data_IF_822927148573
#
_entry.id   IF_822927148573
#
_cell.length_a   1.000
_cell.length_b   1.000
_cell.length_c   1.000
_cell.angle_alpha   90.00
_cell.angle_beta   90.00
_cell.angle_gamma   90.00
#
_symmetry.space_group_name_H-M   'P 1'
#
loop_
_entity.id
_entity.type
_entity.pdbx_description
1 polymer ?
#
# COMPACT_ATOMS: atom_id res chain seq x y z
N UNK A 1 -5.54 15.38 3.60
CA UNK A 1 -5.70 16.08 4.50
C UNK A 1 -5.31 15.50 5.57
N UNK A 2 -4.28 15.72 6.45
CA UNK A 2 -3.32 17.17 6.79
C UNK A 2 -2.03 16.37 7.27
N UNK A 3 -0.80 16.99 7.01
CA UNK A 3 0.32 17.49 8.17
C UNK A 3 0.73 18.54 8.09
N UNK A 4 0.69 19.28 9.21
CA UNK A 4 1.00 20.91 8.99
C UNK A 4 2.15 20.70 10.66
N UNK A 5 3.15 21.42 10.21
CA UNK A 5 3.93 21.75 11.49
C UNK A 5 4.69 21.29 12.95
N UNK A 6 5.60 21.81 13.61
CA UNK A 6 6.61 23.01 13.81
C UNK A 6 7.85 22.70 13.84
N UNK A 7 8.96 23.44 13.50
CA UNK A 7 10.33 24.49 13.68
C UNK A 7 10.10 25.22 14.66
N UNK A 8 11.23 25.11 15.06
CA UNK A 8 11.78 26.20 16.07
C UNK A 8 11.72 26.32 17.69
N UNK A 9 12.32 26.61 18.05
CA UNK A 9 13.83 27.99 17.93
C UNK A 9 14.87 27.86 19.48
N UNK A 10 15.62 28.32 19.55
CA UNK A 10 17.00 29.08 19.80
C UNK A 10 16.86 29.23 21.54
N UNK A 11 17.74 29.76 22.24
CA UNK A 11 19.38 30.38 22.19
C UNK A 11 19.83 30.19 23.24
N UNK A 12 21.49 30.21 23.13
CA UNK A 12 22.13 31.04 24.48
C UNK A 12 22.73 29.91 25.41
N UNK A 13 23.96 30.36 25.50
CA UNK A 13 24.81 31.60 25.67
C UNK A 13 26.13 31.15 25.95
N UNK A 14 27.15 32.15 25.84
CA UNK A 14 28.94 32.57 25.86
C UNK A 14 29.83 31.71 26.42
N UNK A 15 30.90 31.41 26.23
CA UNK A 15 32.23 32.08 26.83
C UNK A 15 33.37 31.17 27.28
N UNK A 16 33.95 31.39 26.16
CA UNK A 16 35.61 31.22 26.50
C UNK A 16 36.57 30.37 26.91
N UNK A 17 37.53 30.13 25.77
CA UNK A 17 38.59 29.19 26.08
C UNK A 17 38.95 27.82 26.03
N UNK A 18 39.71 27.24 24.96
CA UNK A 18 40.97 26.42 25.12
C UNK A 18 41.64 26.20 23.64
N UNK A 19 42.43 26.61 23.50
CA UNK A 19 43.19 26.03 21.86
C UNK A 19 44.07 24.84 21.62
N UNK A 20 43.16 24.00 21.02
CA UNK A 20 43.65 22.87 20.61
C UNK A 20 42.98 22.29 19.41
N UNK A 21 44.10 22.06 18.28
CA UNK A 21 43.98 21.35 16.59
C UNK A 21 43.13 21.68 16.28
N UNK A 22 42.61 22.53 15.05
CA UNK A 22 41.42 22.65 14.05
C UNK A 22 41.67 21.14 13.00
N UNK A 23 41.28 19.56 13.45
CA UNK A 23 41.31 19.15 12.72
C UNK A 23 40.19 19.21 11.99
N UNK A 24 39.92 19.50 10.89
CA UNK A 24 38.60 19.80 10.26
C UNK A 24 38.14 18.50 10.00
N UNK A 25 36.52 18.70 10.74
CA UNK A 25 35.70 17.74 10.56
C UNK A 25 35.78 17.41 9.29
N UNK A 26 36.01 15.92 8.89
CA UNK A 26 35.60 15.50 7.53
C UNK A 26 34.35 15.49 7.62
N UNK A 27 33.39 16.67 6.93
CA UNK A 27 32.22 16.22 6.73
C UNK A 27 31.55 15.55 5.65
N UNK A 28 31.51 14.31 6.24
CA UNK A 28 30.84 13.23 5.38
C UNK A 28 29.43 13.83 4.80
N UNK A 29 30.02 14.15 3.22
CA UNK A 29 29.39 14.67 2.46
C UNK A 29 28.09 13.30 2.10
N UNK A 30 27.23 13.62 3.26
CA UNK A 30 25.41 12.78 3.03
C UNK A 30 25.70 13.63 1.36
N UNK A 31 25.28 12.48 0.95
CA UNK A 31 24.44 12.83 -0.64
C UNK A 31 23.09 13.75 -0.29
N UNK A 32 23.07 14.15 -1.38
CA UNK A 32 21.84 15.53 -1.52
C UNK A 32 20.83 15.04 -0.78
N UNK A 33 19.90 15.63 0.44
CA UNK A 33 19.18 15.21 0.62
C UNK A 33 17.59 15.74 -0.20
N UNK A 34 16.88 14.53 0.10
CA UNK A 34 14.99 15.23 -0.89
C UNK A 34 14.84 15.87 0.23
N UNK A 35 14.49 17.37 -0.70
CA UNK A 35 13.73 18.08 0.31
C UNK A 35 12.38 17.70 0.37
N UNK A 36 11.92 17.71 1.45
CA UNK A 36 10.36 16.69 1.71
C UNK A 36 9.03 17.74 1.16
N UNK A 37 9.78 18.81 0.84
CA UNK A 37 8.40 19.65 0.33
C UNK A 37 8.07 19.85 -1.26
N UNK A 38 9.63 19.42 -1.88
CA UNK A 38 9.85 18.88 -3.01
C UNK A 38 9.23 17.51 -3.54
N UNK A 39 9.66 16.74 -2.63
CA UNK A 39 8.64 15.53 -2.70
C UNK A 39 6.99 15.71 -2.70
N UNK A 40 6.67 16.10 -1.56
CA UNK A 40 4.73 16.26 -1.43
C UNK A 40 4.45 16.97 -2.64
N UNK A 41 4.99 18.12 -3.07
CA UNK A 41 4.71 18.95 -4.28
C UNK A 41 4.68 18.18 -5.45
N UNK A 42 5.89 17.45 -5.72
CA UNK A 42 5.48 16.71 -6.90
C UNK A 42 4.62 15.03 -6.97
N UNK A 43 4.21 14.74 -5.79
CA UNK A 43 3.83 13.57 -5.75
C UNK A 43 2.08 14.16 -5.66
N UNK A 44 1.60 15.33 -5.34
CA UNK A 44 0.64 15.84 -5.29
C UNK A 44 0.46 16.26 -6.57
N UNK A 45 1.41 16.59 -7.27
CA UNK A 45 0.64 17.71 -8.82
C UNK A 45 0.75 16.08 -9.98
N UNK A 46 1.36 15.10 -9.32
CA UNK A 46 1.06 13.89 -10.53
C UNK A 46 -0.25 13.19 -10.06
N UNK A 47 -0.91 13.19 -8.39
CA UNK A 47 -2.16 12.76 -8.53
C UNK A 47 -3.04 13.52 -8.99
N UNK A 48 -2.83 14.59 -8.60
CA UNK A 48 -3.86 16.31 -9.36
C UNK A 48 -4.07 15.85 -10.55
N UNK A 49 -2.82 15.56 -11.07
CA UNK A 49 -2.79 15.56 -13.17
C UNK A 49 -3.83 13.93 -13.79
N UNK A 50 -3.27 12.88 -12.59
CA UNK A 50 -4.11 11.67 -12.70
C UNK A 50 -5.79 11.78 -12.84
N UNK A 51 -6.11 12.76 -11.65
CA UNK A 51 -7.33 12.89 -11.43
C UNK A 51 -8.22 13.97 -12.86
N UNK A 52 -7.52 15.27 -13.05
CA UNK A 52 -7.77 15.57 -14.04
C UNK A 52 -7.83 15.58 -15.38
N UNK A 53 -6.30 14.69 -16.20
CA UNK A 53 -6.20 14.62 -17.24
C UNK A 53 -6.21 13.49 -17.53
N UNK A 54 -6.44 11.84 -16.80
CA UNK A 54 -5.83 10.83 -16.81
C UNK A 54 -4.70 10.47 -16.96
N UNK A 55 -4.08 9.21 -17.05
CA UNK A 55 -2.85 9.18 -17.45
C UNK A 55 -1.89 8.85 -18.65
N UNK A 56 -2.40 9.05 -19.69
CA UNK A 56 -1.81 9.46 -20.90
C UNK A 56 -1.62 11.08 -20.87
N UNK A 57 -2.21 11.84 -20.64
CA UNK A 57 -1.71 13.16 -20.08
C UNK A 57 -1.00 13.63 -19.38
N UNK A 58 -0.52 12.74 -18.63
CA UNK A 58 0.78 12.71 -17.46
C UNK A 58 2.13 12.49 -17.92
N UNK A 59 2.67 13.68 -17.69
CA UNK A 59 4.55 14.10 -17.98
C UNK A 59 5.07 14.42 -17.10
N UNK A 60 6.01 13.89 -17.34
CA UNK A 60 7.44 14.58 -15.58
C UNK A 60 7.51 16.06 -16.28
N UNK A 61 7.13 16.85 -17.38
CA UNK A 61 7.58 18.25 -17.79
C UNK A 61 5.99 18.93 -17.06
N UNK A 62 5.02 17.90 -17.14
CA UNK A 62 3.76 18.69 -17.07
C UNK A 62 3.28 18.84 -15.21
N UNK A 63 3.91 17.52 -14.60
CA UNK A 63 4.41 17.42 -13.46
C UNK A 63 4.90 18.04 -12.75
N UNK A 64 6.40 18.93 -13.18
CA UNK A 64 7.36 19.55 -13.09
C UNK A 64 6.59 20.66 -12.44
N UNK A 65 6.17 21.27 -13.94
CA UNK A 65 5.33 23.03 -14.28
C UNK A 65 4.44 23.09 -13.18
N UNK A 66 3.35 21.65 -12.89
CA UNK A 66 2.17 22.08 -11.72
C UNK A 66 2.92 22.27 -9.97
N UNK A 67 3.98 21.37 -9.86
CA UNK A 67 4.38 21.24 -8.77
C UNK A 67 5.96 22.23 -8.65
N UNK A 68 6.35 23.06 -9.66
CA UNK A 68 6.72 24.64 -9.36
C UNK A 68 8.30 24.09 -9.08
N UNK A 69 8.54 22.95 -9.51
CA UNK A 69 10.23 22.41 -9.62
C UNK A 69 10.66 22.09 -11.00
N UNK A 70 11.69 21.90 -11.25
CA UNK A 70 12.29 21.68 -12.41
C UNK A 70 12.45 20.48 -13.16
N UNK A 71 12.11 19.91 -14.64
CA UNK A 71 12.85 18.60 -14.53
C UNK A 71 14.17 18.01 -14.04
N UNK A 72 14.57 18.60 -13.77
CA UNK A 72 16.15 18.11 -13.37
C UNK A 72 16.13 17.71 -11.57
N UNK A 73 15.67 18.79 -11.25
CA UNK A 73 14.67 18.28 -9.80
C UNK A 73 13.93 17.14 -9.43
N UNK A 74 13.39 16.61 -10.39
CA UNK A 74 12.43 15.24 -10.47
C UNK A 74 13.38 14.02 -10.74
N UNK A 75 14.07 14.38 -12.39
CA UNK A 75 15.03 13.38 -12.62
C UNK A 75 16.26 12.46 -11.73
N UNK A 76 16.43 13.43 -10.73
CA UNK A 76 17.62 13.28 -9.65
C UNK A 76 17.14 12.41 -8.61
N UNK A 77 15.52 11.93 -8.31
CA UNK A 77 14.93 11.31 -7.43
C UNK A 77 14.06 9.86 -8.04
N UNK A 78 13.63 10.22 -9.65
CA UNK A 78 12.55 9.48 -10.31
C UNK A 78 12.91 9.17 -11.47
N UNK A 79 13.31 8.44 -12.00
CA UNK A 79 14.14 7.99 -13.44
C UNK A 79 12.79 8.15 -14.51
N UNK A 80 11.72 7.86 -14.42
CA UNK A 80 10.60 8.15 -14.90
C UNK A 80 9.08 8.41 -14.04
N UNK A 81 7.96 8.56 -15.31
CA UNK A 81 6.68 9.31 -14.40
C UNK A 81 6.28 7.66 -13.62
N UNK A 82 6.20 6.50 -14.05
CA UNK A 82 6.07 5.11 -12.98
C UNK A 82 6.57 5.13 -11.33
N UNK A 83 7.91 5.88 -12.08
CA UNK A 83 8.59 5.74 -10.08
C UNK A 83 7.54 6.57 -9.63
N UNK A 84 7.30 7.88 -9.92
CA UNK A 84 6.34 9.16 -9.20
C UNK A 84 5.29 8.61 -9.10
N UNK A 85 4.84 7.62 -9.95
CA UNK A 85 3.27 6.56 -9.53
C UNK A 85 3.59 5.89 -8.67
N UNK A 86 4.50 4.88 -8.42
CA UNK A 86 4.58 4.25 -7.47
C UNK A 86 4.92 4.95 -5.79
N UNK A 87 5.07 6.10 -6.07
CA UNK A 87 5.96 7.14 -4.63
C UNK A 87 4.39 7.57 -4.41
N UNK A 88 3.24 8.18 -5.23
CA UNK A 88 1.67 8.44 -5.02
C UNK A 88 1.02 7.03 -4.68
N UNK A 89 1.05 6.10 -5.07
CA UNK A 89 0.25 4.86 -4.47
C UNK A 89 0.75 4.60 -3.52
N UNK A 90 1.88 4.67 -3.27
CA UNK A 90 2.30 4.14 -1.76
C UNK A 90 1.72 5.17 -1.07
N UNK A 91 1.84 6.51 -0.91
CA UNK A 91 1.36 7.58 -0.16
C UNK A 91 -0.06 6.95 -0.08
N UNK A 92 -1.31 6.75 -0.87
CA UNK A 92 -2.62 7.35 -0.83
C UNK A 92 -3.12 5.83 -0.99
N UNK A 93 -2.41 5.17 -1.01
CA UNK A 93 -2.93 3.52 -0.63
C UNK A 93 -3.30 3.19 0.67
N UNK A 94 -4.32 3.32 1.63
CA UNK A 94 -4.34 2.79 3.11
C UNK A 94 -3.66 1.80 3.26
N UNK A 95 -3.07 1.58 4.25
CA UNK A 95 -2.96 0.22 5.69
C UNK A 95 -4.56 0.09 6.04
N UNK A 96 -4.83 -1.25 5.38
CA UNK A 96 -6.39 -2.08 5.56
C UNK A 96 -6.95 -1.57 7.46
N UNK A 97 -7.87 -0.59 7.04
CA UNK A 97 -8.33 0.41 8.27
C UNK A 97 -9.34 0.16 8.93
N UNK A 98 -9.92 -0.62 9.59
CA UNK A 98 -11.01 -1.27 10.00
C UNK A 98 -11.35 0.54 11.12
N UNK A 99 -12.67 0.23 11.51
CA UNK A 99 -12.79 1.40 12.42
C UNK A 99 -13.15 0.72 13.99
N UNK A 100 -12.38 -0.08 14.07
CA UNK A 100 -12.82 -0.75 15.45
C UNK A 100 -11.26 -1.34 15.95
N UNK A 101 -11.12 -1.16 17.37
CA UNK A 101 -9.85 -1.30 18.05
C UNK A 101 -9.33 -2.87 17.92
N UNK A 102 -8.50 -3.31 17.35
CA UNK A 102 -7.57 -4.38 16.88
C UNK A 102 -7.78 -5.28 18.28
N UNK A 103 -8.48 -6.75 18.15
CA UNK A 103 -8.93 -7.18 18.90
C UNK A 103 -10.03 -7.30 19.76
N UNK A 104 -10.97 -6.76 19.43
CA UNK A 104 -12.40 -7.00 19.59
C UNK A 104 -13.35 -7.27 18.17
N UNK A 105 -12.63 -7.56 17.47
CA UNK A 105 -13.53 -8.43 16.35
C UNK A 105 -13.37 -9.66 16.32
N UNK A 106 -14.72 -10.08 15.26
CA UNK A 106 -14.70 -11.55 15.29
C UNK A 106 -13.74 -12.33 13.71
N UNK A 107 -13.29 -13.05 13.81
CA UNK A 107 -12.38 -13.66 12.15
C UNK A 107 -13.71 -13.02 11.09
N UNK A 108 -14.51 -13.05 11.43
CA UNK A 108 -15.74 -12.61 10.37
C UNK A 108 -15.95 -11.19 9.79
N UNK A 109 -15.89 -10.32 10.93
CA UNK A 109 -15.65 -9.20 10.70
C UNK A 109 -14.63 -8.27 10.39
N UNK A 110 -12.91 -9.25 10.46
CA UNK A 110 -12.05 -8.57 10.46
C UNK A 110 -11.83 -9.33 8.67
N UNK A 111 -12.31 -10.20 8.07
CA UNK A 111 -12.58 -10.61 6.82
C UNK A 111 -13.41 -10.05 5.93
N UNK A 112 -14.05 -9.48 6.21
CA UNK A 112 -15.55 -9.00 5.91
C UNK A 112 -14.98 -7.38 5.58
N UNK A 113 -14.60 -6.43 6.69
CA UNK A 113 -13.61 -5.28 6.70
C UNK A 113 -12.68 -5.35 5.57
N UNK A 114 -12.07 -6.83 5.51
CA UNK A 114 -10.94 -6.24 4.70
C UNK A 114 -11.55 -6.57 2.75
N UNK A 115 -12.20 -7.41 2.91
CA UNK A 115 -13.13 -7.47 1.12
C UNK A 115 -13.74 -5.58 0.96
N UNK A 116 -14.64 -5.35 2.14
CA UNK A 116 -14.79 -3.75 1.75
C UNK A 116 -14.04 -2.86 1.99
N UNK A 117 -12.75 -2.68 2.50
CA UNK A 117 -11.70 -2.11 2.30
C UNK A 117 -10.95 -2.38 0.27
N UNK A 118 -11.11 -3.70 0.03
CA UNK A 118 -10.55 -3.83 -1.42
C UNK A 118 -11.07 -3.38 -1.97
N UNK A 119 -13.25 -3.63 -2.14
CA UNK A 119 -13.97 -2.60 -2.89
C UNK A 119 -13.79 -1.29 -2.63
N UNK A 120 -13.85 -0.81 -1.84
CA UNK A 120 -13.53 1.06 -1.85
C UNK A 120 -12.07 1.18 -2.54
N UNK A 121 -11.35 0.82 -2.61
CA UNK A 121 -9.78 0.70 -3.47
C UNK A 121 -10.11 0.57 -4.83
N UNK A 122 -10.88 -0.78 -5.03
CA UNK A 122 -10.66 -1.12 -6.64
C UNK A 122 -11.90 -0.21 -6.91
N UNK A 123 -12.67 0.14 -6.72
CA UNK A 123 -14.27 0.61 -7.31
C UNK A 123 -14.41 2.02 -6.77
N UNK A 124 -13.92 2.52 -6.01
CA UNK A 124 -14.77 3.99 -5.54
C UNK A 124 -13.45 5.09 -5.11
N UNK A 125 -12.41 4.38 -5.33
CA UNK A 125 -10.93 5.36 -5.28
C UNK A 125 -10.28 5.90 -6.31
N UNK A 126 -9.53 7.14 -6.37
CA UNK A 126 -8.89 7.65 -7.63
C UNK A 126 -7.51 6.71 -7.50
N UNK A 127 -6.99 6.14 -5.99
CA UNK A 127 -5.53 5.35 -6.01
C UNK A 127 -5.66 3.99 -6.77
N UNK A 128 -7.15 3.34 -6.94
CA UNK A 128 -7.32 2.17 -7.65
C UNK A 128 -7.41 2.86 -9.07
N UNK A 129 -7.54 3.43 -9.64
CA UNK A 129 -7.21 3.88 -10.84
C UNK A 129 -5.88 3.84 -11.08
N UNK A 130 -4.97 4.46 -10.25
CA UNK A 130 -3.57 4.84 -10.10
C UNK A 130 -3.00 2.87 -10.39
N UNK A 131 -3.09 2.19 -9.46
CA UNK A 131 -3.20 1.02 -9.27
C UNK A 131 -2.97 -0.16 -10.61
N UNK A 132 -4.47 -0.17 -10.90
CA UNK A 132 -4.86 -0.51 -12.32
C UNK A 132 -4.35 0.25 -13.56
N UNK A 133 -3.79 1.33 -13.71
CA UNK A 133 -3.07 1.95 -14.33
C UNK A 133 -1.72 1.31 -14.08
N UNK A 134 -0.87 0.79 -13.03
CA UNK A 134 -0.01 0.32 -13.22
C UNK A 134 0.12 -0.85 -13.13
N UNK A 135 -1.03 -1.66 -12.98
CA UNK A 135 -0.91 -3.14 -13.32
C UNK A 135 -0.65 -3.25 -14.81
N UNK A 136 -1.35 -2.65 -15.52
CA UNK A 136 -1.30 -2.82 -17.01
C UNK A 136 -0.04 -2.32 -17.18
N UNK A 137 0.76 -1.48 -16.94
CA UNK A 137 2.19 -1.15 -17.39
C UNK A 137 2.84 -2.56 -17.15
N UNK A 138 2.79 -3.04 -15.57
CA UNK A 138 3.38 -4.16 -14.86
C UNK A 138 3.29 -5.92 -15.83
N UNK A 139 2.25 -5.61 -16.64
CA UNK A 139 1.86 -6.95 -17.35
C UNK A 139 2.79 -5.95 -18.82
N UNK A 140 3.52 -5.73 -18.43
CA UNK A 140 4.33 -5.34 -19.87
C UNK A 140 5.56 -5.50 -19.56
N UNK A 141 6.02 -4.52 -18.49
CA UNK A 141 7.75 -4.81 -17.76
C UNK A 141 7.55 -5.22 -16.73
N UNK A 142 8.76 -6.14 -16.49
CA UNK A 142 8.84 -6.66 -15.58
C UNK A 142 9.70 -5.90 -14.18
N UNK A 143 10.52 -5.24 -14.55
CA UNK A 143 10.76 -3.89 -13.41
C UNK A 143 9.52 -3.10 -13.01
N UNK A 144 8.67 -2.52 -13.24
CA UNK A 144 7.66 -1.92 -13.12
C UNK A 144 6.97 -2.98 -12.15
N UNK A 145 6.55 -4.50 -12.89
CA UNK A 145 5.51 -5.25 -12.06
C UNK A 145 6.98 -5.68 -10.66
N UNK A 146 8.28 -5.57 -10.41
CA UNK A 146 8.58 -6.09 -9.33
C UNK A 146 8.64 -5.13 -8.43
N UNK A 147 9.06 -3.69 -9.07
CA UNK A 147 8.58 -2.24 -8.11
C UNK A 147 7.45 -2.30 -7.64
N UNK A 148 6.15 -2.29 -8.58
CA UNK A 148 5.03 -2.49 -7.63
C UNK A 148 4.55 -3.42 -6.66
N UNK A 149 5.52 -4.48 -6.50
CA UNK A 149 5.23 -5.82 -5.79
C UNK A 149 5.92 -5.34 -3.98
N UNK A 150 7.02 -4.80 -4.91
CA UNK A 150 8.31 -4.80 -3.65
C UNK A 150 8.09 -3.63 -2.48
N UNK A 151 7.70 -2.36 -3.47
CA UNK A 151 7.39 -1.15 -2.84
C UNK A 151 5.65 -0.69 -2.31
N UNK A 152 5.03 -1.58 -3.02
CA UNK A 152 3.45 -1.21 -2.60
C UNK A 152 2.86 -2.37 -1.68
N UNK A 153 2.68 -3.52 -2.85
CA UNK A 153 1.75 -4.52 -2.57
C UNK A 153 1.76 -5.46 -1.30
N UNK A 154 3.59 -5.35 -0.93
CA UNK A 154 4.31 -6.77 -0.17
C UNK A 154 3.85 -5.70 1.78
N UNK A 155 3.89 -4.62 1.65
CA UNK A 155 3.66 -3.93 2.79
C UNK A 155 2.52 -3.99 3.40
N UNK A 156 1.35 -3.71 2.02
CA UNK A 156 -0.39 -3.94 2.32
C UNK A 156 -0.51 -5.51 2.96
N UNK A 157 -0.09 -6.15 1.99
CA UNK A 157 -0.11 -7.72 2.36
C UNK A 157 0.31 -8.06 3.71
N UNK A 158 1.36 -7.64 4.17
CA UNK A 158 2.17 -8.00 5.24
C UNK A 158 1.38 -7.02 6.81
N UNK A 159 0.82 -6.02 6.02
CA UNK A 159 -0.43 -5.49 7.41
C UNK A 159 -1.69 -6.45 7.54
N UNK A 160 -2.54 -6.27 6.22
CA UNK A 160 -3.34 -7.66 6.06
C UNK A 160 -3.35 -8.94 6.68
N UNK A 161 -1.63 -9.64 6.89
CA UNK A 161 -1.46 -10.78 7.10
C UNK A 161 -1.32 -10.38 8.66
N UNK A 162 -1.03 -9.74 9.29
CA UNK A 162 -0.81 -9.63 10.55
C UNK A 162 -2.23 -9.40 11.00
N UNK A 163 -3.19 -8.48 10.59
CA UNK A 163 -4.60 -8.39 11.67
C UNK A 163 -5.16 -10.26 11.19
N UNK A 164 -5.17 -10.67 10.36
CA UNK A 164 -5.62 -11.78 9.77
C UNK A 164 -5.29 -13.39 11.03
N UNK A 165 -3.80 -13.21 11.36
CA UNK A 165 -3.20 -13.73 12.26
C UNK A 165 -3.67 -13.19 13.60
N UNK A 166 -3.51 -11.99 14.06
CA UNK A 166 -4.56 -12.00 14.99
C UNK A 166 -6.04 -12.39 15.60
N UNK A 167 -6.63 -11.78 14.00
CA UNK A 167 -8.01 -12.22 14.49
C UNK A 167 -8.44 -13.77 14.20
N UNK A 168 -7.77 -14.88 13.83
CA UNK A 168 -7.67 -16.44 14.02
C UNK A 168 -7.03 -16.88 15.13
N UNK A 169 -6.05 -15.93 15.92
CA UNK A 169 -5.80 -16.53 16.82
C UNK A 169 -6.67 -16.65 18.31
N UNK A 170 -7.70 -15.79 18.65
CA UNK A 170 -8.54 -15.87 18.53
C UNK A 170 -10.02 -16.88 19.17
N UNK A 171 -10.25 -17.58 18.08
CA UNK A 171 -10.90 -18.35 17.62
C UNK A 171 -10.47 -19.92 17.46
N UNK A 172 -8.75 -20.39 17.51
CA UNK A 172 -8.40 -21.41 17.71
C UNK A 172 -6.81 -21.44 18.46
N UNK A 173 -6.25 -22.04 19.31
CA UNK A 173 -5.48 -21.98 19.89
C UNK A 173 -4.30 -22.73 18.90
N UNK A 174 -3.87 -22.01 18.52
CA UNK A 174 -3.17 -22.30 16.78
C UNK A 174 -2.10 -21.07 15.74
N UNK A 175 -0.77 -21.07 15.87
CA UNK A 175 -0.58 -19.52 14.94
C UNK A 175 -0.71 -19.99 13.56
N UNK A 176 -1.50 -19.16 13.48
CA UNK A 176 -1.67 -19.17 12.00
C UNK A 176 -0.63 -19.11 10.82
N UNK A 177 -0.11 -20.03 9.82
CA UNK A 177 1.01 -20.12 9.30
C UNK A 177 1.21 -19.07 7.74
N UNK A 178 2.36 -18.09 7.70
CA UNK A 178 2.60 -17.40 6.63
C UNK A 178 1.66 -17.80 5.51
N UNK A 179 1.72 -19.27 4.74
CA UNK A 179 1.19 -19.57 3.26
C UNK A 179 0.07 -19.84 3.80
N UNK A 180 -0.62 -20.01 4.94
CA UNK A 180 -1.93 -20.41 4.62
C UNK A 180 -3.32 -18.39 4.91
N UNK A 181 -2.10 -17.97 5.61
CA UNK A 181 -2.70 -16.40 5.73
C UNK A 181 -2.49 -15.88 4.07
N UNK A 182 -1.59 -15.97 3.51
CA UNK A 182 -1.16 -15.09 2.02
C UNK A 182 -2.59 -16.29 1.07
N UNK A 183 -2.82 -17.50 1.39
CA UNK A 183 -3.71 -18.45 0.34
C UNK A 183 -5.26 -17.73 0.83
N UNK A 184 -5.58 -17.23 2.02
CA UNK A 184 -6.80 -16.68 3.00
C UNK A 184 -6.79 -14.77 2.02
N UNK A 185 -5.99 -14.32 2.15
CA UNK A 185 -6.02 -13.52 1.34
C UNK A 185 -6.10 -12.93 0.40
N UNK A 186 -5.63 -13.75 -0.95
CA UNK A 186 -5.76 -14.30 -2.46
C UNK A 186 -6.94 -14.90 -2.65
N UNK A 187 -7.55 -16.02 -1.81
CA UNK A 187 -9.30 -15.97 -1.90
C UNK A 187 -10.30 -15.02 -1.53
N UNK A 188 -9.72 -14.32 -1.05
CA UNK A 188 -10.76 -12.67 -0.76
C UNK A 188 -10.43 -11.54 -1.69
N UNK A 189 -9.13 -11.57 -2.10
CA UNK A 189 -9.01 -10.90 -3.42
C UNK A 189 -9.66 -10.88 -4.60
N UNK A 190 -9.33 -11.92 -4.87
CA UNK A 190 -9.41 -12.69 -6.38
C UNK A 190 -10.79 -11.99 -6.89
N UNK A 191 -11.59 -12.33 -5.69
CA UNK A 191 -13.40 -12.20 -6.45
C UNK A 191 -13.65 -11.16 -6.56
N UNK A 192 -12.97 -10.19 -5.42
CA UNK A 192 -13.85 -8.92 -5.45
C UNK A 192 -12.74 -8.13 -6.83
N UNK A 193 -11.71 -8.52 -7.15
CA UNK A 193 -10.97 -7.71 -8.00
C UNK A 193 -11.76 -8.81 -9.60
N UNK A 194 -11.95 -10.02 -9.54
CA UNK A 194 -12.72 -10.35 -10.90
C UNK A 194 -14.34 -9.46 -10.65
N UNK A 195 -14.30 -9.42 -10.01
CA UNK A 195 -15.83 -8.45 -10.10
C UNK A 195 -15.82 -7.14 -10.64
N UNK A 196 -14.60 -6.42 -9.82
CA UNK A 196 -14.98 -5.05 -10.14
C UNK A 196 -13.97 -4.62 -11.26
N UNK A 197 -13.12 -5.21 -11.98
CA UNK A 197 -12.18 -5.63 -12.73
C UNK A 197 -12.82 -6.02 -14.41
N UNK A 198 -12.96 -7.50 -14.47
CA UNK A 198 -13.60 -8.71 -15.35
C UNK A 198 -14.94 -8.45 -15.67
N UNK A 199 -15.90 -8.27 -14.97
CA UNK A 199 -17.34 -8.45 -14.81
C UNK A 199 -18.27 -7.13 -14.59
N UNK A 200 -17.91 -6.34 -14.13
CA UNK A 200 -18.29 -4.87 -13.63
C UNK A 200 -19.43 -5.46 -12.50
N UNK A 201 -19.53 -6.20 -11.54
CA UNK A 201 -20.61 -6.90 -10.78
C UNK A 201 -20.25 -5.79 -9.31
N UNK A 202 -21.41 -5.70 -8.73
CA UNK A 202 -21.43 -4.98 -7.42
C UNK A 202 -20.53 -6.39 -6.55
N UNK A 203 -20.12 -5.11 -5.65
CA UNK A 203 -19.57 -5.75 -4.94
C UNK A 203 -19.86 -5.49 -3.26
N UNK A 204 -21.23 -5.49 -3.04
CA UNK A 204 -21.81 -5.07 -1.60
C UNK A 204 -21.80 -5.54 -0.74
N UNK A 205 -22.08 -5.25 0.36
CA UNK A 205 -21.80 -5.66 1.83
C UNK A 205 -22.39 -7.19 2.18
N UNK A 206 -23.17 -7.34 1.34
CA UNK A 206 -23.98 -8.65 1.67
C UNK A 206 -22.68 -9.53 0.53
N UNK A 207 -22.04 -9.47 0.02
CA UNK A 207 -20.99 -9.73 -0.86
C UNK A 207 -19.43 -9.92 -0.22
N UNK A 208 -19.19 -9.04 0.77
CA UNK A 208 -18.42 -8.60 1.60
C UNK A 208 -18.71 -10.20 2.82
N UNK A 209 -19.64 -10.08 3.55
CA UNK A 209 -19.79 -10.87 4.72
C UNK A 209 -20.10 -12.43 4.03
N UNK A 210 -20.92 -12.46 2.97
CA UNK A 210 -20.91 -14.24 2.13
C UNK A 210 -19.48 -14.92 1.66
N UNK A 211 -18.76 -13.62 1.03
CA UNK A 211 -17.22 -14.36 0.95
C UNK A 211 -16.75 -14.65 1.86
N UNK A 212 -16.49 -13.72 3.15
CA UNK A 212 -15.89 -14.11 4.35
C UNK A 212 -16.54 -14.95 4.74
N UNK A 213 -17.26 -15.68 5.13
CA UNK A 213 -18.01 -16.56 5.56
C UNK A 213 -17.56 -17.51 4.84
N UNK A 214 -18.16 -17.67 3.46
CA UNK A 214 -17.55 -19.09 2.71
C UNK A 214 -15.21 -19.45 2.75
N UNK A 215 -15.18 -18.01 3.07
CA UNK A 215 -13.28 -18.33 3.36
C UNK A 215 -13.39 -19.07 5.08
N UNK A 216 -14.09 -18.51 5.74
CA UNK A 216 -13.81 -19.51 6.40
C UNK A 216 -14.77 -20.60 6.96
N UNK A 217 -15.22 -20.77 6.32
CA UNK A 217 -15.76 -22.33 6.20
C UNK A 217 -15.05 -23.19 5.60
N UNK A 218 -14.40 -22.96 4.08
CA UNK A 218 -13.45 -23.16 3.96
C UNK A 218 -12.05 -23.95 4.49
N UNK A 219 -11.82 -23.09 5.03
CA UNK A 219 -10.58 -23.37 6.17
C UNK A 219 -11.06 -24.22 6.89
N UNK A 220 -12.02 -24.28 7.85
CA UNK A 220 -12.62 -25.06 8.42
C UNK A 220 -12.74 -26.83 7.93
N UNK A 221 -13.36 -26.58 6.87
CA UNK A 221 -13.24 -27.99 6.10
C UNK A 221 -12.08 -28.93 5.32
N UNK A 222 -11.24 -27.93 5.46
CA UNK A 222 -9.47 -28.27 4.82
C UNK A 222 -9.38 -29.38 6.37
N UNK A 223 -9.22 -30.76 6.06
CA UNK A 223 -8.54 -31.63 6.62
C UNK A 223 -6.92 -31.61 7.21
N UNK A 224 -6.27 -31.58 8.04
CA UNK A 224 -4.98 -31.74 7.87
C UNK A 224 -4.68 -32.74 6.99
N UNK A 225 -3.33 -32.18 6.31
CA UNK A 225 -2.59 -32.85 5.49
C UNK A 225 -2.26 -34.68 6.14
N UNK A 226 -2.51 -35.59 5.17
CA UNK A 226 -2.79 -36.66 6.04
C UNK A 226 -3.41 -37.38 5.63
N UNK A 227 -5.19 -37.64 5.53
CA UNK A 227 -6.12 -38.26 5.28
C UNK A 227 -6.51 -38.70 4.08
N UNK A 228 -6.25 -39.51 3.19
CA UNK A 228 -7.00 -39.74 1.32
C UNK A 228 -8.59 -39.03 2.23
N UNK A 229 -9.09 -38.00 1.09
CA UNK A 229 -10.27 -37.64 0.79
C UNK A 229 -11.07 -39.16 0.46
N UNK A 230 -12.07 -39.61 1.37
CA UNK A 230 -12.95 -40.73 1.08
C UNK A 230 -14.04 -40.00 -0.12
N UNK A 231 -13.63 -40.74 -1.22
CA UNK A 231 -14.63 -40.13 -1.93
C UNK A 231 -15.99 -40.55 -2.40
N UNK A 232 -17.06 -39.84 -2.53
CA UNK A 232 -17.97 -40.54 -2.82
C UNK A 232 -18.33 -41.38 -4.19
N UNK A 233 -17.88 -42.68 -3.91
CA UNK A 233 -18.54 -43.50 -4.69
C UNK A 233 -19.71 -43.22 -5.61
N UNK A 234 -20.03 -42.84 -6.83
CA UNK A 234 -21.18 -42.90 -7.66
C UNK A 234 -21.70 -44.33 -7.26
#
# INVERSE_FOLDING_TARGET
MTIRTVASSLAGTDRRSRRAAIDAPHRTRNGPRRSEAARVAVLRAADDLLVDSGFQAVTVGSIAERAGVSKQTIYRWWRSKIDILLDVLEEDLPDDVTSRPPGTESAQDVLTGHVTHLNRVFTRSDTGRVLFVLIGHALQDAATASALRNQVLDRRRDHARARLRKALSCDAPGALPRQEANRLLDLLAGPVFHRAFMTGRPTDPLFAERLAATVLTCRQGTPPDGAPAAGPTC
#
